data_IF_938609201181
#
_entry.id   IF_938609201181
#
_cell.length_a   1.000
_cell.length_b   1.000
_cell.length_c   1.000
_cell.angle_alpha   90.00
_cell.angle_beta   90.00
_cell.angle_gamma   90.00
#
_symmetry.space_group_name_H-M   'P 1'
#
loop_
_entity.id
_entity.type
_entity.pdbx_description
1 polymer ?
#
# COMPACT_ATOMS: atom_id res chain seq x y z
N UNK A 1 -1.24 16.05 -11.76
CA UNK A 1 -0.94 15.98 -10.22
C UNK A 1 -1.83 15.32 -9.69
N UNK A 2 -3.03 15.77 -10.04
CA UNK A 2 -4.69 15.22 -9.35
C UNK A 2 -4.58 13.95 -9.21
N UNK A 3 -4.34 12.91 -10.16
CA UNK A 3 -4.70 11.56 -10.68
C UNK A 3 -3.98 10.31 -9.52
N UNK A 4 -2.57 11.25 -9.38
CA UNK A 4 -2.58 9.95 -8.13
C UNK A 4 -2.33 10.18 -7.05
N UNK A 5 -2.80 11.58 -6.53
CA UNK A 5 -3.81 11.72 -5.04
C UNK A 5 -5.02 11.48 -5.13
N UNK A 6 -5.93 11.30 -6.28
CA UNK A 6 -7.22 10.76 -6.46
C UNK A 6 -7.29 9.40 -5.80
N UNK A 7 -5.92 8.71 -6.69
CA UNK A 7 -6.03 7.11 -6.73
C UNK A 7 -5.75 6.87 -5.13
N UNK A 8 -4.79 7.45 -4.48
CA UNK A 8 -4.93 7.66 -2.88
C UNK A 8 -6.07 7.68 -2.07
N UNK A 9 -7.24 8.42 -2.88
CA UNK A 9 -8.05 8.49 -1.88
C UNK A 9 -8.90 7.70 -1.68
N UNK A 10 -8.68 6.42 -2.50
CA UNK A 10 -9.37 5.23 -2.28
C UNK A 10 -8.12 3.83 -1.49
N UNK A 11 -7.25 4.30 -1.04
CA UNK A 11 -6.23 3.42 0.00
C UNK A 11 -6.99 3.51 1.23
N UNK A 12 -5.98 2.82 2.10
CA UNK A 12 -6.16 3.24 3.25
C UNK A 12 -5.93 3.84 4.52
N UNK A 13 -6.32 5.07 3.98
CA UNK A 13 -6.08 6.16 4.39
C UNK A 13 -4.44 6.86 4.76
N UNK A 14 -3.41 6.55 3.50
CA UNK A 14 -2.46 7.09 3.33
C UNK A 14 -2.51 9.07 2.74
N UNK A 15 -2.15 9.83 3.27
CA UNK A 15 -1.70 11.09 2.95
C UNK A 15 -0.37 11.69 2.97
N UNK A 16 0.10 11.83 1.63
CA UNK A 16 1.73 12.17 1.47
C UNK A 16 1.85 13.31 2.21
N UNK A 17 1.16 14.51 2.22
CA UNK A 17 0.82 15.71 3.68
C UNK A 17 0.87 15.19 4.70
N UNK A 18 0.39 14.49 4.94
CA UNK A 18 0.63 14.18 7.10
C UNK A 18 1.47 13.28 7.12
N UNK A 19 2.01 12.46 6.31
CA UNK A 19 3.86 11.94 6.48
C UNK A 19 4.00 11.34 5.00
N UNK A 20 4.74 11.42 4.58
CA UNK A 20 5.85 10.70 3.42
C UNK A 20 6.27 9.31 3.45
N UNK A 21 6.31 8.53 4.99
CA UNK A 21 6.69 7.28 4.72
C UNK A 21 5.19 6.15 5.36
N UNK A 22 4.97 5.35 4.42
CA UNK A 22 3.97 4.77 4.18
C UNK A 22 4.47 2.86 3.97
N UNK A 23 3.33 1.60 3.49
CA UNK A 23 3.90 0.98 2.77
C UNK A 23 3.14 0.60 1.49
N UNK A 24 3.60 0.12 1.16
CA UNK A 24 2.82 -0.26 -0.27
C UNK A 24 2.64 -1.49 -0.27
N UNK A 25 1.41 -2.01 -1.04
CA UNK A 25 1.08 -3.61 -1.15
C UNK A 25 1.15 -4.07 -3.02
N UNK A 26 2.20 -4.52 -3.10
CA UNK A 26 2.14 -4.89 -4.87
C UNK A 26 1.32 -6.12 -5.28
N UNK A 27 0.32 -6.04 -5.82
CA UNK A 27 -0.69 -7.35 -5.94
C UNK A 27 -0.56 -7.42 -7.14
N UNK A 28 0.19 -7.93 -8.14
CA UNK A 28 0.54 -8.86 -9.09
C UNK A 28 -1.11 -9.32 -9.77
N UNK A 29 -1.08 -9.56 -11.32
CA UNK A 29 -2.39 -9.53 -11.85
C UNK A 29 -2.32 -11.72 -11.62
N UNK A 30 -1.08 -11.89 -12.22
CA UNK A 30 -0.83 -13.30 -11.80
C UNK A 30 -1.16 -14.17 -10.58
N UNK A 31 -2.33 -15.29 -11.20
CA UNK A 31 -2.94 -15.57 -10.07
C UNK A 31 -1.49 -16.37 -9.35
N UNK A 32 -0.63 -16.76 -9.45
CA UNK A 32 0.54 -17.55 -8.90
C UNK A 32 1.60 -16.79 -8.55
N UNK A 33 1.65 -14.97 -8.75
CA UNK A 33 2.75 -14.38 -8.07
C UNK A 33 2.42 -13.79 -6.95
N UNK A 34 3.56 -13.65 -5.66
CA UNK A 34 3.97 -12.92 -4.84
C UNK A 34 3.38 -12.18 -4.80
N UNK A 35 2.56 -11.62 -3.86
CA UNK A 35 2.46 -10.31 -3.12
C UNK A 35 3.72 -9.57 -1.90
N UNK A 36 4.28 -8.51 -2.52
CA UNK A 36 5.02 -7.77 -1.86
C UNK A 36 4.18 -6.92 -1.23
N UNK A 37 4.94 -7.14 -0.12
CA UNK A 37 5.11 -4.97 0.79
C UNK A 37 5.90 -4.63 0.96
N UNK A 38 6.39 -3.01 0.47
CA UNK A 38 7.25 -2.73 0.74
C UNK A 38 7.22 -1.30 1.73
N UNK A 39 8.16 -1.10 2.32
CA UNK A 39 8.48 0.61 3.23
C UNK A 39 9.05 1.31 2.58
N UNK A 40 8.41 2.74 2.47
CA UNK A 40 8.99 3.75 1.09
C UNK A 40 8.93 5.35 2.67
N UNK A 41 10.21 5.42 3.08
CA UNK A 41 10.14 6.61 3.56
C UNK A 41 9.95 7.70 2.63
N UNK A 42 9.78 7.69 1.24
CA UNK A 42 9.82 9.13 0.53
C UNK A 42 8.78 8.86 0.00
N UNK A 43 7.76 10.04 -0.56
CA UNK A 43 6.87 10.57 -1.58
C UNK A 43 7.40 11.56 -2.48
N UNK A 44 6.89 11.04 -4.20
CA UNK A 44 7.32 12.12 -5.09
C UNK A 44 5.66 12.65 -5.58
N UNK A 45 5.53 14.08 -5.61
CA UNK A 45 3.91 13.65 -6.22
C UNK A 45 4.03 13.70 -7.95
N UNK A 46 5.01 13.43 -8.66
CA UNK A 46 5.41 13.31 -9.96
C UNK A 46 4.54 11.40 -9.82
N UNK A 47 5.82 10.80 -9.60
CA UNK A 47 5.93 9.46 -9.73
C UNK A 47 5.78 8.62 -8.28
N UNK A 48 5.52 9.36 -7.46
CA UNK A 48 4.62 8.27 -6.17
C UNK A 48 5.91 7.64 -5.14
N UNK A 49 5.57 6.61 -4.75
CA UNK A 49 6.48 6.04 -3.73
C UNK A 49 8.00 5.56 -4.66
N UNK A 50 8.97 5.16 -4.19
CA UNK A 50 10.09 4.66 -4.87
C UNK A 50 10.03 3.48 -5.06
N UNK A 51 11.28 2.98 -6.21
CA UNK A 51 11.11 1.73 -7.02
C UNK A 51 11.34 0.66 -5.42
N UNK A 52 10.49 -0.28 -5.33
CA UNK A 52 10.92 -1.33 -4.42
C UNK A 52 12.06 -2.48 -4.72
N UNK A 53 12.71 -2.17 -3.37
CA UNK A 53 14.34 -3.01 -3.74
C UNK A 53 14.30 -4.06 -2.39
N UNK A 54 15.76 -4.75 -2.61
CA UNK A 54 15.53 -6.18 -1.87
C UNK A 54 17.18 -5.38 -1.43
N UNK A 55 17.92 -4.78 -2.36
CA UNK A 55 19.25 -3.76 -1.90
C UNK A 55 19.59 -3.19 -0.93
N UNK A 56 20.56 -2.35 -0.50
CA UNK A 56 21.11 -1.63 0.33
C UNK A 56 20.19 -0.09 0.94
N UNK A 57 19.28 0.35 -0.22
CA UNK A 57 18.89 1.47 0.07
C UNK A 57 17.61 1.53 0.84
N UNK A 58 17.86 2.06 2.09
CA UNK A 58 17.11 2.33 3.25
C UNK A 58 15.29 2.76 2.88
N UNK A 59 15.22 3.39 1.80
CA UNK A 59 13.98 3.73 1.22
C UNK A 59 13.14 2.50 -0.43
N UNK A 60 12.14 2.19 -0.19
CA UNK A 60 11.29 1.14 -1.09
C UNK A 60 12.10 -0.67 -0.68
N UNK A 61 12.30 -0.76 0.62
CA UNK A 61 12.65 -1.91 1.01
C UNK A 61 11.62 -2.69 1.34
N UNK A 62 11.85 -3.68 0.39
CA UNK A 62 10.82 -4.83 0.55
C UNK A 62 10.95 -5.70 2.33
N UNK A 63 9.90 -5.14 2.97
CA UNK A 63 9.84 -6.08 4.40
C UNK A 63 8.77 -7.53 3.85
N UNK A 64 7.89 -8.05 3.17
CA UNK A 64 7.87 -9.33 3.03
C UNK A 64 7.17 -9.21 1.60
N UNK A 65 7.52 -10.88 1.49
CA UNK A 65 6.95 -11.22 0.42
C UNK A 65 5.79 -12.61 0.99
N UNK A 66 4.96 -12.58 0.00
CA UNK A 66 3.77 -13.56 1.08
C UNK A 66 3.30 -14.20 -0.58
N UNK A 67 3.33 -15.85 -0.74
CA UNK A 67 1.98 -16.46 -1.83
C UNK A 67 1.37 -16.02 -2.07
N UNK A 68 0.60 -16.10 -3.26
CA UNK A 68 -0.68 -15.29 -3.61
C UNK A 68 -1.64 -15.93 -2.58
N UNK A 69 -1.74 -17.26 -1.97
CA UNK A 69 -2.74 -17.86 -0.97
C UNK A 69 -2.75 -17.52 0.57
N UNK A 70 -1.20 -17.24 1.22
CA UNK A 70 -1.35 -16.48 2.20
C UNK A 70 -1.81 -15.24 2.24
N UNK A 71 -1.51 -14.24 0.97
CA UNK A 71 -1.96 -13.05 0.94
C UNK A 71 -4.17 -13.01 1.04
N UNK A 72 -4.44 -14.66 0.03
CA UNK A 72 -5.79 -14.21 0.09
C UNK A 72 -6.43 -14.68 1.57
N UNK A 73 -5.75 -15.43 2.09
CA UNK A 73 -5.95 -15.79 3.19
C UNK A 73 -6.20 -14.52 4.31
N UNK A 74 -5.67 -13.46 4.25
CA UNK A 74 -5.61 -12.29 5.31
C UNK A 74 -6.08 -10.99 4.52
N UNK A 75 -6.35 -11.06 3.28
CA UNK A 75 -6.69 -9.80 2.47
C UNK A 75 -7.94 -9.12 2.71
N UNK A 76 -8.96 -10.16 2.82
CA UNK A 76 -9.85 -9.40 3.34
C UNK A 76 -10.42 -9.20 5.40
N UNK A 77 -9.87 -9.87 5.80
CA UNK A 77 -9.65 -9.23 7.40
C UNK A 77 -8.92 -7.95 7.35
N UNK A 78 -7.88 -8.40 6.85
CA UNK A 78 -6.79 -7.12 6.72
C UNK A 78 -8.11 -5.50 5.86
N UNK A 79 -8.74 -5.94 5.17
CA UNK A 79 -9.40 -4.78 4.21
C UNK A 79 -10.40 -4.58 5.40
N UNK A 80 -11.03 -5.10 6.67
CA UNK A 80 -12.22 -5.10 6.94
C UNK A 80 -11.74 -4.29 8.28
N UNK A 81 -10.68 -4.43 8.94
CA UNK A 81 -9.96 -3.96 10.10
C UNK A 81 -9.42 -2.85 9.66
N UNK A 82 -8.84 -2.30 8.81
CA UNK A 82 -8.57 -1.15 7.59
C UNK A 82 -9.49 0.23 8.06
N UNK A 83 -10.91 -0.36 7.33
CA UNK A 83 -11.71 0.24 6.93
C UNK A 83 -12.84 0.60 8.18
N UNK A 84 -12.84 -0.35 9.30
CA UNK A 84 -13.74 -0.31 10.69
C UNK A 84 -12.36 1.19 11.67
N UNK A 85 -11.13 1.34 10.87
CA UNK A 85 -10.30 2.31 11.92
C UNK A 85 -10.46 3.36 11.04
N UNK A 86 -11.30 3.55 9.61
CA UNK A 86 -11.06 4.78 8.73
C UNK A 86 -12.70 5.31 8.93
N UNK A 87 -13.48 4.48 8.94
CA UNK A 87 -14.78 4.87 9.24
C UNK A 87 -14.89 5.63 10.72
N UNK A 88 -14.26 5.20 11.90
CA UNK A 88 -14.39 5.66 12.84
C UNK A 88 -13.32 7.09 13.11
N UNK A 89 -12.86 7.33 12.43
CA UNK A 89 -11.98 8.66 12.02
C UNK A 89 -13.17 9.40 10.76
N UNK A 90 -14.28 9.23 10.26
CA UNK A 90 -14.84 9.97 9.37
C UNK A 90 -14.14 9.20 7.82
N UNK A 91 -13.06 8.80 7.82
CA UNK A 91 -12.60 8.74 6.14
C UNK A 91 -13.77 7.50 5.66
N UNK A 92 -13.10 7.83 4.62
CA UNK A 92 -14.03 6.75 3.32
C UNK A 92 -13.43 5.74 3.11
N UNK A 93 -13.60 4.11 3.34
CA UNK A 93 -13.43 3.39 2.75
C UNK A 93 -12.30 3.13 1.63
N UNK A 94 -11.30 2.02 1.74
CA UNK A 94 -10.08 1.64 1.09
C UNK A 94 -10.59 0.34 0.61
N UNK A 95 -10.14 0.12 -0.96
CA UNK A 95 -10.06 -0.82 -1.48
C UNK A 95 -8.75 -1.54 -2.02
N UNK A 96 -8.36 -3.07 -1.76
CA UNK A 96 -7.04 -3.38 -2.77
C UNK A 96 -7.08 -3.17 -3.99
N UNK A 97 -6.35 -3.48 -4.81
CA UNK A 97 -6.67 -3.12 -6.61
C UNK A 97 -4.97 -3.02 -6.99
#
# INVERSE_FOLDING_TARGET
MDALLERLGRSFGYSPRESQHHFLVHIPRGANLDVRISEHLTWDERTGSSPATLGASADGQVRVLLTRARWNAIADAVRVEFNRRLRAQGQHAGAWR
#
